data_IF_271425036793
#
_entry.id   IF_271425036793
#
_cell.length_a   1.000
_cell.length_b   1.000
_cell.length_c   1.000
_cell.angle_alpha   90.00
_cell.angle_beta   90.00
_cell.angle_gamma   90.00
#
_symmetry.space_group_name_H-M   'P 1'
#
loop_
_entity.id
_entity.type
_entity.pdbx_description
1 polymer ?
#
# COMPACT_ATOMS: atom_id res chain seq x y z
N UNK A 1 -13.79 -2.93 13.91
CA UNK A 1 -13.16 -1.93 13.16
C UNK A 1 -11.98 -3.34 12.73
N UNK A 2 -12.18 -2.79 11.15
CA UNK A 2 -11.11 -3.76 10.28
C UNK A 2 -9.54 -2.91 10.71
N UNK A 3 -8.20 -3.41 10.96
CA UNK A 3 -7.02 -2.83 11.32
C UNK A 3 -5.95 -3.75 10.18
N UNK A 4 -5.11 -3.06 9.66
CA UNK A 4 -3.99 -3.04 9.51
C UNK A 4 -3.04 -2.55 9.21
N UNK A 5 -1.56 -2.60 10.01
CA UNK A 5 -0.40 -2.14 9.71
C UNK A 5 0.14 -2.66 8.85
N UNK A 6 0.57 -1.77 8.00
CA UNK A 6 1.51 -2.00 6.90
C UNK A 6 3.14 -1.70 6.98
N UNK A 7 4.35 -2.52 6.56
CA UNK A 7 5.85 -1.56 6.67
C UNK A 7 6.29 -1.71 5.18
N UNK A 8 7.06 -0.75 5.05
CA UNK A 8 7.96 -0.32 4.04
C UNK A 8 9.53 -0.61 4.63
N UNK A 9 10.23 -1.61 4.07
CA UNK A 9 11.23 -2.23 4.13
C UNK A 9 12.22 -0.98 4.17
N UNK A 10 12.07 -0.57 3.22
CA UNK A 10 12.98 1.07 2.50
C UNK A 10 13.53 1.94 3.51
N UNK A 11 12.36 2.54 3.79
CA UNK A 11 12.23 3.78 4.49
C UNK A 11 11.23 3.64 6.33
N UNK A 12 11.33 2.11 6.47
CA UNK A 12 10.87 1.49 7.60
C UNK A 12 9.61 2.64 8.29
N UNK A 13 8.55 2.66 7.25
CA UNK A 13 7.74 3.86 7.60
C UNK A 13 6.42 2.50 7.65
N UNK A 14 5.27 2.68 8.81
CA UNK A 14 4.55 2.33 8.73
C UNK A 14 3.40 2.94 8.07
N UNK A 15 2.39 2.42 7.27
CA UNK A 15 1.18 2.65 6.55
C UNK A 15 -0.09 1.70 7.36
N UNK A 16 -1.25 2.57 7.68
CA UNK A 16 -2.23 1.99 8.53
C UNK A 16 -3.69 2.14 7.93
N UNK A 17 -4.30 0.97 7.58
CA UNK A 17 -5.48 0.63 6.92
C UNK A 17 -6.62 0.68 7.99
N UNK A 18 -7.67 1.75 8.38
CA UNK A 18 -8.80 1.40 9.45
C UNK A 18 -9.93 1.35 8.59
N UNK A 19 -10.99 0.61 8.50
CA UNK A 19 -12.34 0.54 8.07
C UNK A 19 -13.36 0.39 9.30
N UNK A 20 -14.26 0.71 8.44
CA UNK A 20 -15.82 0.09 9.37
C UNK A 20 -16.24 -0.93 8.77
N UNK A 21 -16.28 -1.96 9.36
CA UNK A 21 -16.76 -3.19 9.14
C UNK A 21 -18.13 -3.06 8.23
N UNK A 22 -18.88 -2.66 9.03
CA UNK A 22 -20.37 -2.28 8.43
C UNK A 22 -20.35 -1.64 6.73
N UNK A 23 -20.28 -0.54 6.94
CA UNK A 23 -20.10 0.44 5.94
C UNK A 23 -18.77 0.52 5.02
N UNK A 24 -17.81 -0.32 5.12
CA UNK A 24 -16.52 -0.78 4.43
C UNK A 24 -15.97 0.24 4.08
N UNK A 25 -16.33 1.94 4.18
CA UNK A 25 -15.76 3.09 4.14
C UNK A 25 -14.17 2.96 5.20
N UNK A 26 -13.44 3.65 4.52
CA UNK A 26 -11.75 2.61 5.08
C UNK A 26 -10.96 4.74 4.78
N UNK A 27 -10.11 4.60 5.90
CA UNK A 27 -8.93 5.63 5.32
C UNK A 27 -7.93 4.74 5.64
N UNK A 28 -6.19 5.38 4.77
CA UNK A 28 -5.07 4.90 5.09
C UNK A 28 -4.55 5.90 5.53
N UNK A 29 -3.62 5.91 6.77
CA UNK A 29 -2.58 6.74 6.98
C UNK A 29 -1.69 6.66 6.57
N UNK A 30 -0.26 7.76 6.18
CA UNK A 30 0.77 7.84 5.29
C UNK A 30 1.17 6.70 5.00
N UNK A 31 0.46 6.68 3.65
CA UNK A 31 1.08 5.83 2.45
C UNK A 31 2.43 5.79 1.58
N UNK A 32 2.70 4.99 0.92
CA UNK A 32 4.41 4.82 0.43
C UNK A 32 4.03 5.06 -1.23
N UNK A 33 4.81 5.75 -2.05
CA UNK A 33 4.79 5.77 -3.09
C UNK A 33 4.28 4.75 -3.69
N UNK A 34 5.72 3.43 -3.38
CA UNK A 34 6.30 2.34 -4.41
C UNK A 34 5.31 1.10 -3.38
N UNK A 35 4.84 1.59 -2.72
CA UNK A 35 3.87 0.52 -2.24
C UNK A 35 2.25 0.49 -2.31
N UNK A 36 2.12 1.27 -3.50
CA UNK A 36 1.05 1.72 -4.33
C UNK A 36 0.21 0.18 -4.56
N UNK A 37 0.37 -0.45 -5.21
CA UNK A 37 0.20 -1.55 -5.89
C UNK A 37 -0.27 -2.75 -4.84
N UNK A 38 0.60 -2.80 -3.36
CA UNK A 38 0.23 -3.46 -2.33
C UNK A 38 -1.26 -2.87 -1.69
N UNK A 39 -0.96 -1.99 -1.54
CA UNK A 39 -1.95 -1.30 -0.57
C UNK A 39 -3.79 -0.66 -1.35
N UNK A 40 -3.63 -0.82 -2.83
CA UNK A 40 -4.16 -1.00 -3.43
C UNK A 40 -5.47 -2.55 -3.73
N UNK A 41 -4.15 -3.42 -4.09
CA UNK A 41 -5.11 -4.68 -3.71
C UNK A 41 -5.43 -5.21 -2.10
N UNK A 42 -4.65 -4.53 -1.84
CA UNK A 42 -5.52 -4.94 0.21
C UNK A 42 -6.59 -4.10 0.01
N UNK A 43 -7.11 -2.93 0.13
CA UNK A 43 -8.38 -2.25 -0.28
C UNK A 43 -9.38 -3.00 -1.11
N UNK A 44 -9.10 -3.39 -2.17
CA UNK A 44 -10.09 -4.14 -3.12
C UNK A 44 -10.15 -5.85 -2.69
N UNK A 45 -8.90 -6.52 -2.06
CA UNK A 45 -9.65 -7.89 -1.57
C UNK A 45 -10.44 -7.76 -0.15
N UNK A 46 -10.14 -6.70 0.22
CA UNK A 46 -11.05 -6.67 1.52
C UNK A 46 -12.08 -5.73 1.04
N UNK A 47 -12.89 -5.38 0.32
CA UNK A 47 -13.68 -5.04 -0.68
C UNK A 47 -14.27 -3.71 0.46
N UNK A 48 -13.16 -2.56 0.34
CA UNK A 48 -13.67 -1.82 1.60
C UNK A 48 -13.57 -0.41 0.18
N UNK A 49 -14.02 0.71 0.44
CA UNK A 49 -14.08 2.26 0.03
C UNK A 49 -12.77 3.08 0.38
N UNK A 50 -12.09 3.04 -0.33
CA UNK A 50 -10.78 4.34 0.76
C UNK A 50 -11.71 5.87 0.09
N UNK A 51 -11.77 6.51 1.28
CA UNK A 51 -12.74 7.63 1.11
C UNK A 51 -11.54 8.55 1.84
N UNK A 52 -10.61 8.61 2.41
CA UNK A 52 -8.83 9.56 2.66
C UNK A 52 -8.06 8.52 2.77
N UNK A 53 -6.77 9.44 2.23
CA UNK A 53 -5.43 9.14 2.28
C UNK A 53 -5.07 10.07 3.07
N UNK A 54 -4.29 9.86 4.20
CA UNK A 54 -3.86 10.82 5.65
C UNK A 54 -2.83 10.61 5.68
N UNK A 55 -1.63 11.84 5.33
CA UNK A 55 -0.68 12.05 5.71
C UNK A 55 -0.32 12.60 7.17
N UNK A 56 0.33 12.05 8.09
CA UNK A 56 0.53 12.94 8.99
C UNK A 56 1.39 14.19 9.50
N UNK A 57 2.45 14.31 8.44
CA UNK A 57 3.15 15.37 7.88
C UNK A 57 3.57 14.86 6.99
N UNK A 58 4.14 15.97 6.06
CA UNK A 58 5.50 16.24 4.74
C UNK A 58 6.29 15.04 4.99
N UNK A 59 6.65 13.50 4.53
CA UNK A 59 7.24 13.18 5.26
C UNK A 59 8.87 13.39 4.28
N UNK A 60 10.09 13.13 4.66
CA UNK A 60 11.38 13.37 4.00
C UNK A 60 12.28 11.89 3.98
N UNK A 61 11.41 11.22 4.24
CA UNK A 61 12.23 9.86 4.22
C UNK A 61 11.91 8.87 2.68
N UNK A 62 10.24 9.05 2.51
CA UNK A 62 10.03 8.26 1.18
C UNK A 62 8.65 9.76 0.57
N UNK A 63 8.09 9.38 -0.62
CA UNK A 63 7.12 10.26 -1.56
C UNK A 63 6.13 9.08 -1.13
N UNK A 64 4.98 10.22 -0.69
CA UNK A 64 3.60 9.82 -0.34
C UNK A 64 2.81 9.08 -1.47
N UNK A 65 2.22 7.81 -1.46
CA UNK A 65 1.34 7.61 -2.25
C UNK A 65 0.01 7.79 -2.56
N UNK A 66 -0.19 9.20 -1.86
CA UNK A 66 -1.86 9.64 -1.61
C UNK A 66 -2.09 9.91 -3.25
N UNK A 67 -1.33 10.96 -3.99
CA UNK A 67 -1.47 10.70 -5.03
C UNK A 67 -1.92 9.54 -6.19
N UNK A 68 -1.38 8.87 -6.05
CA UNK A 68 -1.68 7.46 -6.66
C UNK A 68 -2.58 6.71 -6.19
N UNK A 69 -3.14 6.29 -4.94
CA UNK A 69 -4.52 6.05 -4.46
C UNK A 69 -5.73 6.72 -4.61
N UNK A 70 -5.37 8.09 -4.51
CA UNK A 70 -6.76 9.05 -5.44
C UNK A 70 -7.55 9.11 -7.05
N UNK A 71 -5.92 8.46 -8.00
CA UNK A 71 -6.17 8.28 -9.30
C UNK A 71 -6.49 6.99 -9.34
N UNK A 72 -6.05 5.82 -8.26
CA UNK A 72 -6.69 4.62 -8.78
C UNK A 72 -7.61 4.09 -7.96
N UNK A 73 -8.36 4.79 -6.81
CA UNK A 73 -9.19 4.38 -5.95
C UNK A 73 -10.50 5.33 -5.70
N UNK A 74 -10.14 6.79 -6.35
CA UNK A 74 -11.17 8.04 -6.11
C UNK A 74 -10.79 8.59 -5.11
N UNK A 75 -10.16 8.06 -3.55
CA UNK A 75 -9.42 8.45 -2.27
C UNK A 75 -9.57 10.05 -2.49
N UNK A 76 -9.86 10.98 -1.41
CA UNK A 76 -9.37 12.07 -1.16
C UNK A 76 -8.15 12.72 -0.08
N UNK A 77 -7.17 13.16 -0.65
CA UNK A 77 -6.20 13.58 -0.14
C UNK A 77 -6.41 14.68 1.26
N UNK A 78 -5.74 14.52 1.95
CA UNK A 78 -5.76 15.57 3.74
C UNK A 78 -4.31 15.25 4.17
N UNK A 79 -3.87 16.39 4.46
CA UNK A 79 -2.73 16.80 5.14
C UNK A 79 -3.28 17.80 5.88
N UNK A 80 -2.23 18.46 7.02
CA UNK A 80 -2.54 19.55 7.79
C UNK A 80 -2.38 20.62 6.95
N UNK A 81 -2.86 21.67 7.12
CA UNK A 81 -3.42 22.81 6.25
C UNK A 81 -2.19 24.17 6.85
N UNK A 82 -1.90 23.99 7.83
CA UNK A 82 -0.34 24.62 8.58
C UNK A 82 0.74 25.06 7.58
N UNK A 83 0.93 23.82 6.54
CA UNK A 83 2.08 24.25 5.58
C UNK A 83 1.64 25.25 4.69
N UNK A 84 0.32 25.62 4.69
CA UNK A 84 -0.21 26.55 3.52
C UNK A 84 0.31 25.98 2.04
N UNK A 85 0.89 27.12 1.57
CA UNK A 85 1.10 27.47 -0.11
C UNK A 85 2.11 26.45 -0.39
N UNK A 86 2.93 25.45 0.64
CA UNK A 86 3.84 24.78 0.30
C UNK A 86 3.60 23.54 -0.41
N UNK A 87 2.15 23.03 0.08
CA UNK A 87 1.20 21.77 -0.69
C UNK A 87 0.30 22.18 -1.46
N UNK A 88 0.62 21.71 -2.77
CA UNK A 88 -0.71 21.49 -4.32
C UNK A 88 -0.82 20.30 -4.27
N UNK A 89 -2.36 20.06 -4.36
CA UNK A 89 -2.76 18.98 -5.05
C UNK A 89 -3.96 18.33 -3.31
N UNK A 90 -3.63 18.68 -2.38
CA UNK A 90 -4.72 18.36 -1.07
C UNK A 90 -6.18 18.53 -1.52
N UNK A 91 -7.04 17.72 -1.53
CA UNK A 91 -8.46 18.54 -1.37
C UNK A 91 -8.68 18.52 0.20
N UNK A 92 -8.47 18.39 1.47
CA UNK A 92 -8.72 18.98 2.72
C UNK A 92 -7.14 19.08 3.41
N UNK A 93 -7.68 20.09 3.92
CA UNK A 93 -6.66 20.66 4.46
C UNK A 93 -7.18 20.68 5.88
N UNK A 94 -6.44 19.88 7.15
CA UNK A 94 -6.60 19.63 8.42
C UNK A 94 -6.03 20.89 9.40
N UNK A 95 -6.92 21.56 10.11
CA UNK A 95 -6.46 21.85 11.82
C UNK A 95 -6.74 20.87 12.86
N UNK A 96 -6.48 21.16 14.24
CA UNK A 96 -6.68 21.01 15.38
C UNK A 96 -8.20 20.70 15.32
N UNK A 97 -8.60 20.04 16.09
CA UNK A 97 -10.04 19.56 16.54
C UNK A 97 -10.91 19.31 15.15
N UNK A 98 -10.31 18.96 13.57
CA UNK A 98 -11.35 18.61 13.04
C UNK A 98 -11.56 17.08 12.86
N UNK A 99 -12.64 16.44 12.26
CA UNK A 99 -12.62 15.02 12.36
C UNK A 99 -13.03 14.31 10.60
N UNK A 100 -12.28 13.37 11.05
CA UNK A 100 -12.49 12.50 9.56
C UNK A 100 -13.21 10.98 9.84
N UNK A 101 -14.44 11.43 9.29
CA UNK A 101 -15.51 10.34 9.22
C UNK A 101 -15.25 8.95 8.13
N UNK A 102 -15.40 7.66 8.62
CA UNK A 102 -15.45 7.00 7.92
C UNK A 102 -16.59 5.78 8.26
N UNK A 103 -17.74 5.44 7.65
CA UNK A 103 -19.06 4.74 7.99
C UNK A 103 -19.44 5.14 9.26
N UNK A 104 -19.37 4.31 10.59
CA UNK A 104 -19.72 4.51 11.79
C UNK A 104 -18.49 4.88 13.00
N UNK A 105 -17.48 5.45 12.03
CA UNK A 105 -16.27 5.67 12.82
C UNK A 105 -15.26 6.87 13.04
N UNK A 106 -14.38 7.37 13.22
CA UNK A 106 -14.03 8.43 12.99
C UNK A 106 -12.60 8.65 13.55
N UNK A 107 -11.94 9.39 13.05
CA UNK A 107 -10.04 10.00 13.61
C UNK A 107 -10.59 11.80 14.13
N UNK A 108 -10.22 12.08 15.33
CA UNK A 108 -9.93 13.71 15.34
C UNK A 108 -8.62 13.81 14.95
N UNK A 109 -8.13 14.86 14.54
CA UNK A 109 -7.01 15.85 14.42
C UNK A 109 -6.69 16.64 15.68
N UNK A 110 -5.42 16.06 16.02
CA UNK A 110 -4.39 16.63 17.44
C UNK A 110 -3.53 17.22 16.28
N UNK A 111 -3.31 18.50 16.17
CA UNK A 111 -2.09 19.26 15.62
C UNK A 111 -0.78 19.12 16.48
N UNK A 112 -0.20 18.32 16.49
CA UNK A 112 1.12 18.05 17.12
C UNK A 112 2.82 18.58 16.64
N UNK A 113 2.58 19.63 16.31
CA UNK A 113 4.21 19.80 15.77
C UNK A 113 5.55 20.08 16.55
N UNK A 114 6.48 19.97 16.12
CA UNK A 114 8.02 19.58 16.32
C UNK A 114 8.89 18.68 15.55
N UNK A 115 8.24 18.00 15.26
CA UNK A 115 9.10 17.10 13.97
C UNK A 115 9.04 17.84 12.56
N UNK A 116 8.12 18.40 11.75
CA UNK A 116 7.58 19.34 11.32
C UNK A 116 6.50 20.55 11.68
N UNK A 117 6.47 21.38 11.31
CA UNK A 117 5.34 22.58 11.28
C UNK A 117 3.97 22.21 11.71
N UNK A 118 3.70 21.24 10.53
CA UNK A 118 3.00 20.61 10.49
C UNK A 118 2.23 19.44 10.62
N UNK A 119 2.85 18.51 11.44
CA UNK A 119 2.31 17.28 12.42
C UNK A 119 1.18 17.36 12.72
N UNK A 120 0.43 16.51 12.18
CA UNK A 120 -0.71 16.02 13.28
C UNK A 120 -0.57 14.39 14.27
N UNK A 121 -1.00 13.94 14.93
CA UNK A 121 -1.53 12.83 15.18
C UNK A 121 -3.36 12.87 15.29
N UNK A 122 -3.18 11.77 14.40
CA UNK A 122 -4.47 10.99 14.34
C UNK A 122 -5.34 10.47 15.66
N UNK A 123 -6.21 10.26 16.37
CA UNK A 123 -6.84 9.81 17.38
C UNK A 123 -8.61 9.28 16.97
N UNK A 124 -8.20 8.12 17.27
CA UNK A 124 -9.59 7.25 17.11
C UNK A 124 -10.89 7.45 18.14
N UNK A 125 -12.01 7.86 17.46
CA UNK A 125 -13.24 8.09 18.56
C UNK A 125 -13.29 7.72 19.38
N UNK A 126 -12.68 6.64 19.57
CA UNK A 126 -12.75 5.92 21.57
C UNK A 126 -11.75 5.65 22.24
N UNK A 127 -11.08 6.77 21.55
CA UNK A 127 -9.21 7.06 22.12
C UNK A 127 -8.64 5.91 22.47
N UNK A 128 -8.32 4.56 22.01
CA UNK A 128 -8.09 3.66 21.79
C UNK A 128 -6.88 3.13 20.94
N UNK A 129 -6.84 3.82 20.17
CA UNK A 129 -5.49 4.19 19.14
C UNK A 129 -5.32 5.71 18.95
N UNK A 130 -4.05 5.98 18.91
CA UNK A 130 -3.66 7.08 18.66
C UNK A 130 -2.38 6.88 17.03
N UNK A 131 -2.30 7.55 15.81
CA UNK A 131 -1.40 7.01 14.96
C UNK A 131 -0.63 9.03 15.10
N UNK A 132 0.71 8.49 15.46
CA UNK A 132 1.80 9.97 16.36
C UNK A 132 2.35 10.33 14.80
N UNK A 133 2.48 9.83 13.92
CA UNK A 133 3.58 10.22 13.12
C UNK A 133 4.80 10.55 13.47
N UNK A 134 5.86 11.30 12.91
CA UNK A 134 6.91 11.22 13.67
C UNK A 134 7.13 12.00 15.37
N UNK A 135 5.88 12.67 15.61
CA UNK A 135 6.16 13.16 16.63
C UNK A 135 6.64 12.30 17.78
N UNK A 136 5.40 11.54 18.13
CA UNK A 136 6.33 10.38 18.90
C UNK A 136 6.46 9.30 18.88
N UNK A 137 7.62 8.72 18.96
CA UNK A 137 7.94 7.00 18.22
C UNK A 137 7.95 5.97 19.43
N UNK A 138 8.19 5.03 19.55
CA UNK A 138 8.48 4.13 20.55
C UNK A 138 9.66 3.87 21.24
N UNK A 139 9.50 4.48 22.47
CA UNK A 139 10.97 5.06 23.31
C UNK A 139 11.39 6.03 22.57
N UNK A 140 10.87 6.49 21.52
CA UNK A 140 11.68 8.03 20.90
C UNK A 140 10.82 9.36 20.79
N UNK A 141 11.39 9.60 19.88
CA UNK A 141 10.36 10.66 19.33
C UNK A 141 11.22 11.31 17.65
N UNK A 142 11.00 11.91 16.86
CA UNK A 142 11.17 12.60 15.68
C UNK A 142 12.41 13.26 15.75
N UNK A 143 13.28 13.66 14.83
CA UNK A 143 14.07 14.54 14.65
C UNK A 143 13.44 15.84 14.56
N UNK A 144 14.25 16.71 15.28
CA UNK A 144 13.62 18.43 14.88
C UNK A 144 14.50 19.48 14.26
N UNK A 145 15.50 19.08 13.61
CA UNK A 145 16.59 19.54 12.77
C UNK A 145 16.89 19.96 11.40
N UNK A 146 15.17 19.41 11.20
CA UNK A 146 14.65 20.01 9.79
C UNK A 146 12.82 20.59 9.46
N UNK A 147 13.21 20.95 8.30
CA UNK A 147 11.24 21.33 8.48
C UNK A 147 10.71 22.21 9.51
N UNK A 148 11.13 23.01 9.73
CA UNK A 148 10.69 24.09 10.70
C UNK A 148 10.60 23.40 12.54
N UNK A 149 11.23 22.12 12.60
CA UNK A 149 11.11 21.37 13.30
C UNK A 149 12.02 22.09 14.90
N UNK A 150 10.90 22.04 15.76
CA UNK A 150 11.59 22.59 17.07
C UNK A 150 11.13 21.28 18.36
N UNK A 151 12.59 21.02 19.35
CA UNK A 151 12.19 20.01 20.78
C UNK A 151 11.25 20.59 21.27
N UNK A 152 11.59 21.87 21.59
CA UNK A 152 10.78 22.55 22.68
C UNK A 152 9.07 22.64 22.34
N UNK A 153 8.55 23.17 20.81
CA UNK A 153 7.06 22.62 20.76
C UNK A 153 7.20 21.38 20.96
N UNK A 154 7.97 20.14 19.97
CA UNK A 154 7.41 19.28 20.51
C UNK A 154 7.61 18.31 21.88
N UNK A 155 8.06 18.84 22.80
CA UNK A 155 7.93 18.42 23.95
C UNK A 155 6.62 18.94 24.35
N UNK A 156 5.84 20.14 24.06
CA UNK A 156 4.61 20.40 24.34
C UNK A 156 3.47 19.53 23.33
N UNK A 157 3.30 19.35 22.57
CA UNK A 157 2.97 18.81 21.31
C UNK A 157 2.66 16.89 22.40
N UNK A 158 3.68 16.96 22.62
CA UNK A 158 3.50 15.17 23.64
C UNK A 158 2.61 15.49 24.72
N UNK A 159 3.31 15.79 25.43
CA UNK A 159 2.29 16.50 26.60
C UNK A 159 1.07 16.86 26.50
N UNK A 160 0.71 17.22 25.85
CA UNK A 160 -0.39 18.43 26.02
C UNK A 160 -1.54 17.48 25.14
N UNK A 161 -0.88 16.67 23.68
CA UNK A 161 -1.74 16.05 22.91
C UNK A 161 -1.60 14.78 23.03
N UNK A 162 -0.55 14.08 23.19
CA UNK A 162 -0.88 12.56 23.61
C UNK A 162 -0.49 11.70 24.59
N UNK A 163 0.12 12.68 25.43
CA UNK A 163 0.21 12.15 27.26
C UNK A 163 -1.15 12.60 27.75
N UNK A 164 -2.03 13.47 27.16
CA UNK A 164 -3.16 13.11 28.02
C UNK A 164 -4.62 12.80 27.62
N UNK A 165 -3.91 11.49 26.57
CA UNK A 165 -4.92 10.57 26.21
C UNK A 165 -5.03 9.08 27.42
N UNK A 166 -5.82 8.26 27.39
CA UNK A 166 -6.13 7.44 28.02
C UNK A 166 -4.74 6.93 28.03
N UNK A 167 -4.36 6.21 29.61
CA UNK A 167 -3.12 5.38 29.50
C UNK A 167 -3.16 3.68 28.81
N UNK A 168 -4.24 3.70 28.44
CA UNK A 168 -4.23 2.27 27.68
C UNK A 168 -4.49 2.72 25.91
N UNK A 169 -4.49 4.11 25.57
CA UNK A 169 -4.20 4.09 23.88
C UNK A 169 -3.01 3.92 23.86
N UNK A 170 -3.10 3.03 22.39
CA UNK A 170 -2.09 2.34 21.61
C UNK A 170 -1.49 3.65 21.07
N UNK A 171 0.00 3.63 20.76
CA UNK A 171 0.50 4.25 20.08
C UNK A 171 0.91 3.81 19.15
N UNK A 172 0.43 4.19 17.90
CA UNK A 172 1.38 3.60 16.24
C UNK A 172 2.37 4.80 15.57
N UNK A 173 3.12 4.81 15.67
CA UNK A 173 3.86 5.89 15.02
C UNK A 173 4.15 6.00 13.36
N UNK A 174 4.72 6.78 12.67
CA UNK A 174 5.28 6.69 11.33
C UNK A 174 6.35 6.07 10.89
N UNK A 175 7.23 5.85 12.11
CA UNK A 175 8.05 5.23 11.87
C UNK A 175 8.62 4.21 13.05
N UNK A 176 9.35 2.79 13.07
CA UNK A 176 10.33 1.93 13.87
C UNK A 176 11.39 1.44 13.03
N UNK A 177 12.22 1.52 14.01
CA UNK A 177 14.15 0.64 13.27
C UNK A 177 14.36 -0.13 13.82
N UNK A 178 13.89 -1.09 14.47
CA UNK A 178 13.82 -2.16 15.72
C UNK A 178 13.00 -3.13 15.47
N UNK A 179 11.85 -3.07 14.82
CA UNK A 179 10.58 -4.14 14.37
C UNK A 179 9.47 -4.02 15.69
N UNK A 180 9.91 -2.67 16.08
CA UNK A 180 8.71 -2.97 17.44
C UNK A 180 7.26 -2.45 16.39
N UNK A 181 6.34 -2.79 16.67
CA UNK A 181 5.23 -2.35 16.06
C UNK A 181 3.97 -0.85 17.01
N UNK A 182 3.80 -1.28 18.14
CA UNK A 182 3.09 0.05 18.83
C UNK A 182 3.93 -0.10 20.21
N UNK A 183 3.40 0.49 20.72
CA UNK A 183 3.57 1.20 22.65
C UNK A 183 2.22 1.52 22.94
N UNK A 184 2.02 2.02 24.08
CA UNK A 184 0.96 2.75 24.96
C UNK A 184 1.02 4.35 25.11
N UNK A 185 0.49 4.84 25.85
CA UNK A 185 0.26 6.17 26.95
C UNK A 185 1.49 6.10 27.97
N UNK A 186 0.75 4.60 28.50
CA UNK A 186 1.35 4.70 29.95
C UNK A 186 2.96 4.18 29.57
N UNK A 187 3.23 3.54 28.61
CA UNK A 187 4.60 2.95 28.51
C UNK A 187 5.25 4.17 27.65
N UNK A 188 4.79 5.10 27.65
CA UNK A 188 5.83 5.84 26.80
C UNK A 188 6.05 7.33 27.52
N UNK A 189 5.06 7.80 28.52
CA UNK A 189 4.75 8.30 29.79
C UNK A 189 5.46 7.80 30.67
N UNK A 190 5.84 6.52 31.24
CA UNK A 190 7.16 6.09 32.16
C UNK A 190 8.52 6.09 31.52
N UNK A 191 8.29 5.09 30.11
CA UNK A 191 9.83 4.45 30.22
C UNK A 191 10.39 5.09 28.60
N UNK A 192 9.50 6.03 28.39
CA UNK A 192 10.84 7.28 27.01
C UNK A 192 11.96 7.58 27.15
N UNK A 193 12.68 7.14 26.55
CA UNK A 193 14.26 7.68 27.09
C UNK A 193 14.54 9.21 27.22
N UNK A 194 13.67 10.06 26.28
CA UNK A 194 14.16 11.20 26.19
C UNK A 194 12.70 12.02 26.63
N UNK A 195 11.66 11.82 26.93
CA UNK A 195 10.46 12.71 27.78
C UNK A 195 8.99 11.91 28.70
N UNK A 196 9.93 10.64 28.64
CA UNK A 196 9.03 10.13 29.88
C UNK A 196 9.64 9.83 31.62
N UNK A 197 8.70 10.03 32.20
CA UNK A 197 9.46 9.75 33.73
C UNK A 197 9.22 11.04 34.16
N UNK A 198 10.43 11.75 34.74
CA UNK A 198 10.33 12.80 35.44
C UNK A 198 11.10 14.03 34.42
N UNK A 199 11.33 13.75 33.06
CA UNK A 199 11.49 14.39 31.82
C UNK A 199 11.27 15.82 31.55
N UNK A 200 12.30 16.94 32.21
CA UNK A 200 11.99 18.24 31.43
C UNK A 200 11.69 18.55 30.44
N UNK A 201 11.45 19.82 30.26
CA UNK A 201 11.58 20.35 28.49
C UNK A 201 13.05 20.66 28.16
N UNK A 202 13.57 20.96 29.49
CA UNK A 202 15.11 20.95 28.99
C UNK A 202 15.93 19.69 28.94
N UNK A 203 15.85 18.42 29.49
CA UNK A 203 16.21 17.83 29.50
C UNK A 203 16.28 17.03 28.03
N UNK A 204 14.70 17.26 27.31
CA UNK A 204 14.64 16.93 26.32
C UNK A 204 15.19 17.79 24.99
N UNK A 205 14.83 18.88 25.19
CA UNK A 205 15.53 19.83 24.17
C UNK A 205 17.01 19.50 24.44
N UNK A 206 17.71 19.35 25.51
CA UNK A 206 19.07 19.28 25.34
C UNK A 206 19.76 17.67 25.02
N UNK A 207 19.01 16.70 24.77
CA UNK A 207 18.67 15.07 24.34
C UNK A 207 18.55 15.85 22.26
N UNK A 208 17.55 15.91 22.35
CA UNK A 208 17.66 16.39 20.98
C UNK A 208 18.28 17.58 20.41
N UNK A 209 18.76 18.09 20.85
CA UNK A 209 20.02 19.00 20.12
C UNK A 209 21.18 18.31 19.59
N UNK A 210 21.50 17.10 20.58
CA UNK A 210 22.82 16.67 20.41
C UNK A 210 22.79 15.34 20.26
N UNK A 211 21.45 14.72 19.63
CA UNK A 211 21.61 13.46 18.55
C UNK A 211 22.47 13.24 17.44
N UNK A 212 22.91 14.07 16.96
CA UNK A 212 24.35 14.20 16.20
C UNK A 212 23.84 13.28 14.12
N UNK A 213 22.33 13.07 14.05
CA UNK A 213 22.14 12.27 12.91
C UNK A 213 22.68 12.96 11.69
N UNK A 214 22.03 11.71 10.71
CA UNK A 214 22.99 12.06 9.55
C UNK A 214 21.94 12.96 8.73
N UNK A 215 21.98 13.59 7.75
CA UNK A 215 21.44 14.41 6.63
C UNK A 215 20.64 13.22 6.63
N UNK A 216 19.41 13.22 6.51
CA UNK A 216 18.09 12.22 5.63
C UNK A 216 18.76 12.20 4.35
N UNK A 217 18.39 10.52 4.00
CA UNK A 217 18.87 10.02 2.97
C UNK A 217 18.69 10.88 1.61
N UNK A 218 16.98 10.71 1.59
CA UNK A 218 15.97 11.01 0.43
C UNK A 218 15.08 12.33 0.69
N UNK A 219 15.86 13.57 1.79
CA UNK A 219 14.94 14.51 1.80
C UNK A 219 14.80 15.44 0.84
N UNK A 220 16.10 15.66 -0.12
CA UNK A 220 15.64 16.66 -1.94
C UNK A 220 15.27 15.99 -2.92
N UNK A 221 14.80 14.56 -2.96
CA UNK A 221 13.55 14.02 -3.57
C UNK A 221 11.93 14.21 -2.68
N UNK A 222 12.01 13.57 -1.12
CA UNK A 222 10.56 13.35 -0.74
C UNK A 222 9.92 14.76 -0.74
N UNK A 223 10.87 15.70 0.18
CA UNK A 223 9.86 16.41 0.55
C UNK A 223 9.37 17.63 -0.84
N UNK A 224 10.17 17.35 -2.13
CA UNK A 224 9.80 18.32 -3.70
C UNK A 224 8.23 17.44 -4.22
N UNK A 225 8.44 16.00 -3.81
CA UNK A 225 7.27 15.18 -4.55
C UNK A 225 5.81 15.15 -3.37
N UNK A 226 6.39 15.38 -1.92
CA UNK A 226 5.19 15.65 -1.08
C UNK A 226 4.56 17.11 -0.88
N UNK A 227 5.51 17.96 -1.52
CA UNK A 227 4.77 19.19 -1.79
C UNK A 227 3.81 19.17 -2.64
N UNK A 228 3.81 17.91 -3.68
CA UNK A 228 2.98 17.61 -4.59
C UNK A 228 1.80 16.69 -4.29
N UNK A 229 2.01 16.28 -2.88
CA UNK A 229 0.86 15.40 -2.56
C UNK A 229 1.71 13.97 -3.03
N UNK A 230 2.88 13.67 -3.39
CA UNK A 230 3.11 12.36 -4.62
C UNK A 230 3.40 12.68 -5.35
N UNK A 231 2.67 13.65 -6.39
CA UNK A 231 2.38 13.90 -7.99
C UNK A 231 3.75 13.93 -8.57
N UNK A 232 3.90 13.32 -9.80
CA UNK A 232 5.02 13.16 -10.52
C UNK A 232 5.16 14.46 -11.09
N UNK A 233 6.42 14.50 -11.87
CA UNK A 233 6.32 16.29 -12.26
C UNK A 233 5.53 16.03 -13.61
N UNK A 234 5.89 14.79 -14.51
CA UNK A 234 5.17 14.54 -15.62
C UNK A 234 3.93 14.31 -15.44
N UNK A 235 2.71 14.44 -14.58
CA UNK A 235 1.80 13.92 -13.91
C UNK A 235 1.40 12.65 -14.30
N UNK A 236 2.07 11.85 -14.73
CA UNK A 236 1.63 10.45 -15.18
C UNK A 236 1.75 9.25 -13.97
N UNK A 237 1.22 8.45 -14.21
CA UNK A 237 1.30 7.23 -13.36
C UNK A 237 2.15 6.44 -13.89
N UNK A 238 3.14 6.13 -12.75
CA UNK A 238 4.07 5.25 -12.98
C UNK A 238 4.01 3.69 -12.90
N UNK A 239 4.91 2.82 -13.39
CA UNK A 239 4.19 1.61 -13.17
C UNK A 239 3.17 0.80 -13.67
N UNK A 240 2.45 1.80 -14.63
CA UNK A 240 1.15 1.30 -15.82
C UNK A 240 1.83 0.03 -16.03
N UNK A 241 1.36 -0.97 -16.27
CA UNK A 241 1.80 -2.30 -17.21
C UNK A 241 0.98 -1.75 -18.59
N UNK A 242 1.62 -1.99 -19.65
CA UNK A 242 1.20 -0.67 -20.98
C UNK A 242 0.20 -1.95 -21.91
N UNK A 243 1.22 -3.07 -21.68
CA UNK A 243 0.48 -4.17 -22.95
C UNK A 243 -0.90 -4.33 -22.51
N UNK A 244 -1.07 -4.32 -21.20
CA UNK A 244 -2.64 -4.87 -21.11
C UNK A 244 -3.40 -4.24 -19.63
N UNK A 245 -4.80 -4.11 -19.06
CA UNK A 245 -5.01 -4.23 -18.14
C UNK A 245 -4.76 -5.12 -16.73
N UNK A 246 -3.27 -5.06 -16.73
CA UNK A 246 -3.22 -5.97 -15.57
C UNK A 246 -3.14 -5.17 -14.22
N UNK A 247 -3.10 -6.18 -13.20
CA UNK A 247 -3.51 -5.90 -12.12
C UNK A 247 -2.84 -6.83 -11.04
N UNK A 248 -1.85 -6.36 -9.78
CA UNK A 248 -1.20 -6.75 -8.79
C UNK A 248 -2.43 -7.23 -7.98
N UNK A 249 -2.16 -8.34 -7.15
CA UNK A 249 -2.64 -8.90 -5.91
C UNK A 249 -1.89 -8.72 -4.98
N UNK A 250 -2.84 -9.04 -3.82
CA UNK A 250 -2.18 -8.26 -2.19
C UNK A 250 -0.58 -9.53 -2.37
N UNK A 251 -0.77 -10.27 -3.00
CA UNK A 251 0.46 -11.80 -2.50
C UNK A 251 1.27 -11.33 -3.55
N UNK A 252 0.87 -9.88 -4.62
CA UNK A 252 2.34 -10.04 -5.55
C UNK A 252 2.20 -10.52 -6.93
N UNK A 253 0.95 -11.20 -6.66
CA UNK A 253 0.67 -11.79 -8.74
C UNK A 253 -0.50 -10.92 -9.38
N UNK A 254 0.66 -10.64 -10.65
CA UNK A 254 -0.20 -9.83 -11.47
C UNK A 254 -1.08 -11.12 -12.23
N UNK A 255 -2.68 -10.35 -12.41
CA UNK A 255 -3.20 -10.51 -13.14
C UNK A 255 -4.71 -10.37 -13.88
N UNK A 256 -5.07 -10.85 -15.11
CA UNK A 256 -5.79 -9.81 -16.20
C UNK A 256 -6.83 -10.85 -15.95
N UNK A 257 -7.85 -9.68 -16.37
CA UNK A 257 -9.36 -10.33 -16.57
C UNK A 257 -9.64 -11.53 -17.99
N UNK A 258 -10.63 -12.44 -17.90
CA UNK A 258 -11.08 -13.35 -18.88
C UNK A 258 -11.27 -12.61 -20.13
N UNK A 259 -12.45 -11.56 -19.78
CA UNK A 259 -12.96 -10.54 -20.48
C UNK A 259 -12.01 -9.72 -22.06
N UNK A 260 -11.39 -9.35 -21.13
CA UNK A 260 -10.12 -8.45 -21.91
C UNK A 260 -9.31 -9.45 -23.00
N UNK A 261 -8.67 -10.98 -22.03
CA UNK A 261 -7.61 -11.94 -23.05
C UNK A 261 -8.47 -12.30 -24.19
N UNK A 262 -9.86 -12.60 -24.35
CA UNK A 262 -10.84 -12.76 -25.00
C UNK A 262 -11.12 -12.13 -26.20
N UNK A 263 -11.51 -10.95 -26.04
CA UNK A 263 -11.21 -10.04 -27.05
C UNK A 263 -10.01 -9.78 -27.51
N UNK A 264 -8.80 -9.65 -27.07
CA UNK A 264 -7.75 -9.90 -27.24
C UNK A 264 -6.71 -10.94 -27.46
N UNK A 265 -7.17 -11.92 -27.75
CA UNK A 265 -6.22 -13.48 -28.31
C UNK A 265 -5.39 -13.54 -29.27
N UNK A 266 -5.25 -12.62 -29.88
CA UNK A 266 -4.44 -12.11 -31.27
C UNK A 266 -3.03 -11.31 -30.90
N UNK A 267 -3.41 -10.71 -29.36
CA UNK A 267 -2.13 -10.25 -28.65
C UNK A 267 -1.36 -10.24 -27.73
N UNK A 268 -1.97 -11.60 -27.37
CA UNK A 268 -0.83 -12.50 -26.34
C UNK A 268 -0.91 -14.01 -26.66
N UNK A 269 0.35 -14.54 -26.41
CA UNK A 269 0.84 -15.95 -26.06
C UNK A 269 -0.13 -16.38 -24.99
N UNK A 270 -1.26 -17.37 -24.92
CA UNK A 270 -1.90 -18.03 -23.94
C UNK A 270 -1.00 -19.14 -23.54
N UNK A 271 -0.45 -20.15 -22.62
CA UNK A 271 0.06 -20.83 -22.03
C UNK A 271 -0.53 -21.68 -20.65
N UNK A 272 -1.14 -23.02 -21.62
CA UNK A 272 -2.07 -23.92 -20.54
C UNK A 272 -1.08 -24.77 -19.90
N UNK A 273 -1.26 -24.43 -18.05
CA UNK A 273 -0.41 -25.24 -17.30
C UNK A 273 -0.50 -26.56 -16.60
N UNK A 274 -2.36 -26.95 -17.18
CA UNK A 274 -2.88 -28.13 -16.72
C UNK A 274 -2.22 -29.12 -17.54
N UNK A 275 -2.62 -30.46 -16.92
CA UNK A 275 -2.32 -31.58 -17.62
C UNK A 275 -3.29 -31.54 -18.31
N UNK A 276 -2.42 -32.75 -19.39
CA UNK A 276 -2.66 -33.15 -21.11
C UNK A 276 -4.21 -33.75 -20.85
N UNK A 277 -4.30 -34.27 -19.97
CA UNK A 277 -5.95 -35.00 -19.82
C UNK A 277 -7.35 -33.89 -19.01
N UNK A 278 -6.42 -32.64 -18.79
CA UNK A 278 -7.44 -31.24 -18.49
C UNK A 278 -7.88 -30.53 -19.54
N UNK A 279 -6.63 -30.36 -20.63
CA UNK A 279 -6.71 -29.58 -21.58
C UNK A 279 -7.98 -30.13 -22.27
N UNK A 280 -8.33 -31.18 -22.80
CA UNK A 280 -9.31 -31.31 -23.46
C UNK A 280 -10.54 -32.26 -22.64
N UNK A 281 -10.80 -32.05 -21.88
CA UNK A 281 -11.89 -32.37 -20.91
C UNK A 281 -13.38 -31.44 -20.77
N UNK A 282 -14.30 -31.65 -20.23
CA UNK A 282 -15.41 -30.54 -20.03
C UNK A 282 -15.38 -28.99 -20.08
N UNK A 283 -13.94 -28.35 -19.64
CA UNK A 283 -13.80 -27.30 -19.74
C UNK A 283 -13.09 -26.82 -20.78
N UNK A 284 -13.10 -27.82 -21.77
CA UNK A 284 -11.88 -27.50 -23.26
C UNK A 284 -10.99 -26.72 -22.90
N UNK A 285 -10.35 -25.52 -23.52
CA UNK A 285 -9.13 -25.07 -23.45
C UNK A 285 -9.73 -23.48 -24.62
N UNK A 286 -8.33 -22.20 -24.33
CA UNK A 286 -8.80 -21.64 -24.69
C UNK A 286 -8.22 -21.31 -26.53
N UNK A 287 -8.95 -20.82 -27.24
CA UNK A 287 -8.45 -21.11 -28.43
C UNK A 287 -6.72 -20.64 -28.79
N UNK A 288 -6.12 -21.38 -29.65
CA UNK A 288 -4.81 -21.03 -29.76
C UNK A 288 -3.79 -21.46 -28.24
N UNK A 289 -4.08 -21.66 -27.48
CA UNK A 289 -3.40 -21.83 -26.37
C UNK A 289 -2.39 -23.24 -26.42
N UNK A 290 -1.24 -22.86 -25.63
CA UNK A 290 0.17 -24.12 -25.73
C UNK A 290 0.19 -24.97 -24.70
N UNK A 291 -0.67 -26.26 -25.20
CA UNK A 291 -0.10 -26.79 -23.40
C UNK A 291 1.10 -27.33 -23.20
N UNK A 292 1.59 -26.52 -22.26
CA UNK A 292 2.81 -27.13 -21.34
C UNK A 292 2.48 -26.94 -20.11
N UNK A 293 2.55 -28.21 -19.61
CA UNK A 293 1.72 -28.35 -18.11
C UNK A 293 3.26 -28.12 -17.10
N UNK A 294 2.56 -27.62 -15.64
CA UNK A 294 3.72 -26.83 -15.22
C UNK A 294 5.03 -27.24 -14.36
N UNK A 295 4.58 -28.71 -14.49
CA UNK A 295 6.55 -29.59 -14.21
C UNK A 295 7.23 -29.51 -15.35
N UNK A 296 6.84 -29.36 -16.58
CA UNK A 296 7.93 -29.19 -18.15
C UNK A 296 8.03 -27.76 -18.37
N UNK A 297 7.45 -26.76 -17.88
CA UNK A 297 7.34 -25.37 -17.92
C UNK A 297 9.04 -25.24 -18.31
N UNK A 298 9.40 -25.21 -16.97
CA UNK A 298 10.80 -24.58 -16.72
C UNK A 298 11.60 -25.32 -17.86
N UNK A 299 11.66 -26.56 -18.25
CA UNK A 299 12.51 -27.05 -19.39
C UNK A 299 12.23 -26.35 -20.81
N UNK A 300 10.66 -25.76 -21.04
CA UNK A 300 9.82 -25.47 -22.67
C UNK A 300 10.10 -24.20 -22.34
N UNK A 301 10.69 -23.19 -21.59
CA UNK A 301 10.33 -21.92 -21.39
C UNK A 301 11.05 -21.33 -22.61
N UNK A 302 12.44 -21.60 -23.53
CA UNK A 302 12.71 -21.22 -24.83
C UNK A 302 12.04 -21.37 -26.14
N UNK A 303 10.69 -22.19 -25.43
CA UNK A 303 9.44 -22.71 -26.67
C UNK A 303 8.98 -21.39 -26.98
N UNK A 304 8.37 -21.09 -26.10
CA UNK A 304 7.42 -19.82 -25.78
C UNK A 304 7.66 -18.88 -26.60
N UNK A 305 6.81 -18.70 -27.65
CA UNK A 305 7.00 -17.25 -28.17
C UNK A 305 7.04 -15.79 -27.49
N UNK A 306 8.19 -15.01 -27.34
CA UNK A 306 7.93 -14.28 -26.64
C UNK A 306 7.89 -12.66 -27.39
N UNK A 307 7.65 -12.79 -28.50
CA UNK A 307 7.29 -12.07 -29.96
C UNK A 307 5.89 -11.33 -29.08
N UNK A 308 5.10 -11.61 -27.84
CA UNK A 308 3.79 -10.93 -27.83
C UNK A 308 4.10 -11.43 -25.94
N UNK A 309 2.91 -10.62 -25.23
CA UNK A 309 2.90 -11.05 -23.73
C UNK A 309 2.59 -12.49 -23.49
N UNK A 310 2.91 -12.62 -22.39
CA UNK A 310 2.50 -14.29 -22.21
C UNK A 310 1.32 -14.25 -20.74
N UNK A 311 0.42 -15.24 -21.40
CA UNK A 311 -0.67 -15.13 -20.45
C UNK A 311 -0.90 -16.69 -19.90
N UNK A 312 -0.43 -17.15 -18.79
CA UNK A 312 -1.05 -18.41 -18.22
C UNK A 312 -2.25 -18.87 -17.66
N UNK A 313 -2.67 -19.56 -18.35
CA UNK A 313 -4.11 -20.09 -17.65
C UNK A 313 -3.96 -22.05 -17.47
N UNK A 314 -4.55 -21.85 -15.63
CA UNK A 314 -4.71 -23.42 -15.23
C UNK A 314 -6.10 -23.42 -15.10
N UNK A 315 -6.49 -24.54 -13.99
CA UNK A 315 -8.34 -24.69 -13.87
C UNK A 315 -8.67 -23.60 -12.94
N UNK A 316 -8.02 -23.18 -12.48
CA UNK A 316 -8.43 -22.34 -11.58
C UNK A 316 -7.76 -20.71 -10.76
N UNK A 317 -6.73 -20.49 -11.68
CA UNK A 317 -5.58 -19.68 -11.71
C UNK A 317 -4.19 -20.04 -10.52
N UNK A 318 -4.43 -21.02 -9.58
CA UNK A 318 -3.32 -21.10 -8.62
C UNK A 318 -2.10 -21.92 -9.22
N UNK A 319 -1.89 -22.93 -10.33
CA UNK A 319 -0.57 -23.15 -11.03
C UNK A 319 -0.35 -22.32 -12.27
N UNK A 320 -1.20 -21.69 -12.78
CA UNK A 320 -0.21 -20.64 -13.65
C UNK A 320 -0.15 -19.62 -12.96
N UNK A 321 -0.90 -19.13 -11.66
CA UNK A 321 0.24 -18.14 -10.64
C UNK A 321 1.63 -18.44 -10.33
N UNK A 322 1.44 -19.74 -10.22
CA UNK A 322 3.13 -20.28 -10.28
C UNK A 322 3.70 -20.22 -11.17
N UNK A 323 3.09 -20.75 -12.23
CA UNK A 323 3.86 -20.34 -13.94
C UNK A 323 4.20 -19.01 -14.23
N UNK A 324 3.27 -17.52 -13.99
CA UNK A 324 3.96 -16.36 -14.29
C UNK A 324 5.32 -16.05 -13.25
N UNK A 325 5.36 -16.81 -11.86
CA UNK A 325 6.76 -16.39 -11.17
C UNK A 325 8.11 -17.29 -11.72
N UNK A 326 8.00 -18.32 -12.45
CA UNK A 326 8.67 -19.17 -13.02
C UNK A 326 8.83 -18.33 -14.46
N UNK A 327 8.13 -17.65 -14.90
CA UNK A 327 8.25 -17.22 -16.12
C UNK A 327 9.05 -15.83 -15.98
N UNK A 328 8.79 -15.33 -15.25
CA UNK A 328 9.51 -13.81 -14.78
C UNK A 328 10.86 -13.63 -13.87
N UNK A 329 11.19 -15.09 -13.50
CA UNK A 329 12.50 -15.22 -12.93
C UNK A 329 13.46 -15.99 -14.05
N UNK A 330 12.79 -16.50 -14.95
CA UNK A 330 13.61 -16.50 -16.16
C UNK A 330 13.78 -15.16 -17.42
N UNK A 331 13.11 -14.15 -16.99
CA UNK A 331 12.88 -12.99 -17.95
C UNK A 331 11.86 -12.55 -18.86
N UNK A 332 10.73 -13.33 -18.30
CA UNK A 332 9.68 -13.46 -19.52
C UNK A 332 8.33 -12.18 -18.66
N UNK A 333 9.05 -10.65 -18.98
CA UNK A 333 8.63 -9.61 -17.70
C UNK A 333 7.09 -9.37 -18.02
N UNK A 334 6.88 -9.67 -19.38
CA UNK A 334 5.32 -9.33 -20.28
C UNK A 334 4.30 -10.64 -19.47
N UNK A 335 3.97 -11.23 -18.04
CA UNK A 335 3.72 -12.03 -18.07
C UNK A 335 2.18 -11.59 -17.11
N UNK A 336 1.11 -12.13 -17.26
CA UNK A 336 0.00 -12.29 -16.25
C UNK A 336 -0.84 -13.47 -16.20
N UNK A 337 -1.03 -13.99 -14.91
CA UNK A 337 -2.27 -14.38 -14.65
C UNK A 337 -3.40 -14.72 -15.45
N UNK A 338 -4.08 -16.14 -15.54
CA UNK A 338 -5.58 -15.57 -15.77
C UNK A 338 -6.71 -15.85 -14.60
N UNK A 339 -7.07 -14.59 -14.19
CA UNK A 339 -7.64 -14.47 -12.97
C UNK A 339 -9.16 -15.90 -13.24
N UNK A 340 -9.00 -16.43 -11.87
CA UNK A 340 -9.69 -17.43 -12.17
C UNK A 340 -9.44 -18.89 -12.59
N UNK A 341 -9.02 -18.51 -13.76
CA UNK A 341 -8.32 -19.88 -14.90
C UNK A 341 -9.43 -20.01 -15.88
N UNK A 342 -9.68 -21.36 -16.08
CA UNK A 342 -10.61 -21.53 -17.08
C UNK A 342 -12.30 -21.94 -16.25
N UNK A 343 -12.19 -22.13 -15.11
CA UNK A 343 -13.17 -22.02 -14.58
C UNK A 343 -14.15 -20.49 -14.37
N UNK A 344 -13.55 -19.55 -13.89
CA UNK A 344 -14.08 -18.33 -14.51
C UNK A 344 -13.92 -17.95 -16.10
N UNK A 345 -13.31 -18.09 -16.93
CA UNK A 345 -13.36 -18.24 -18.19
C UNK A 345 -14.53 -18.86 -18.58
N UNK A 346 -15.26 -20.18 -18.21
CA UNK A 346 -16.39 -20.63 -18.41
C UNK A 346 -17.70 -20.42 -17.78
N UNK A 347 -17.46 -19.43 -16.55
CA UNK A 347 -18.24 -18.91 -15.66
C UNK A 347 -19.09 -17.76 -16.72
N UNK A 348 -17.85 -16.98 -17.61
CA UNK A 348 -18.50 -15.34 -18.34
C UNK A 348 -18.72 -16.34 -19.48
N UNK A 349 -18.77 -17.42 -19.79
CA UNK A 349 -19.44 -17.71 -21.09
C UNK A 349 -18.55 -17.84 -22.43
N UNK A 350 -17.46 -17.79 -22.04
CA UNK A 350 -15.99 -17.25 -22.99
C UNK A 350 -16.10 -18.30 -24.00
N UNK A 351 -15.73 -17.83 -25.35
CA UNK A 351 -15.15 -19.21 -26.29
C UNK A 351 -13.82 -19.99 -25.55
N UNK A 352 -14.51 -21.38 -26.18
CA UNK A 352 -13.52 -23.04 -26.09
C UNK A 352 -13.53 -23.62 -27.29
N UNK A 353 -12.35 -24.26 -27.53
CA UNK A 353 -11.76 -25.07 -28.02
C UNK A 353 -12.27 -26.68 -27.49
N UNK A 354 -12.71 -27.19 -28.19
CA UNK A 354 -12.98 -28.75 -27.88
C UNK A 354 -12.86 -29.60 -28.99
N UNK A 355 -11.39 -30.53 -28.70
CA UNK A 355 -11.28 -31.72 -29.46
C UNK A 355 -12.13 -32.16 -29.88
N UNK A 356 -12.97 -32.27 -31.15
CA UNK A 356 -14.38 -33.57 -31.16
C UNK A 356 -13.59 -34.86 -30.45
N UNK A 357 -14.48 -35.67 -29.67
CA UNK A 357 -14.09 -36.68 -30.26
C UNK A 357 -13.82 -37.44 -31.33
N UNK A 358 -12.71 -38.15 -31.37
CA UNK A 358 -12.72 -38.99 -32.45
C UNK A 358 -13.62 -39.79 -32.75
N UNK A 359 -14.30 -39.67 -34.04
CA UNK A 359 -15.67 -40.76 -34.17
C UNK A 359 -15.48 -42.16 -34.38
N UNK A 360 -15.51 -42.56 -33.16
CA UNK A 360 -15.84 -44.11 -33.62
C UNK A 360 -16.44 -44.19 -34.88
N UNK A 361 -15.63 -44.97 -35.89
CA UNK A 361 -16.03 -45.45 -37.41
C UNK A 361 -16.41 -46.47 -37.17
N UNK A 362 -17.92 -46.35 -37.31
CA UNK A 362 -19.31 -47.23 -37.77
C UNK A 362 -18.67 -49.08 -37.79
#
# INVERSE_FOLDING_TARGET
>A
MIFRQLFDLSSSTYTYLLADPQSREAVLIDPVFEQHDRDRALIEELGLTLLYTLDTHCHADHVTGAWRLQQSCGSQIAISGRYGDMIEGADRLLDHGDTIQFGGRSLSVRATPGHTDGCVTYVLDDQSMAFTGDCLLIRGAGRCDFQQGNASVMYHSIKEQIFTLPDTCAIYPGHDYSGRTASTVAEEKQYNSRIGGQATETDFVGYMDNLGLPHPKKIDIAIPGNCRCGRPEDGQLPGVIDWAPVRQTYGGLREIEPQWVAEHLSEVTVIDVREADEFNNRLGHIAGAQLIPLGDLRDAIAQIPQDRPVVTVCQSGSRSGQATVILRKAGVEQTANLRGGMLEWNHAGLPVERQSPVGVAE
#
